data_IF_978903189496
#
_entry.id   IF_978903189496
#
_cell.length_a   1.000
_cell.length_b   1.000
_cell.length_c   1.000
_cell.angle_alpha   90.00
_cell.angle_beta   90.00
_cell.angle_gamma   90.00
#
_symmetry.space_group_name_H-M   'P 1'
#
loop_
_entity.id
_entity.type
_entity.pdbx_description
1 polymer ?
#
# COMPACT_ATOMS: atom_id res chain seq x y z
N UNK A 1 14.31 -5.71 23.66
CA UNK A 1 14.09 -5.42 22.09
C UNK A 1 15.33 -5.06 21.04
N UNK A 2 16.34 -5.28 21.08
CA UNK A 2 17.96 -4.99 20.29
C UNK A 2 18.38 -6.38 19.82
N UNK A 3 17.87 -7.15 19.73
CA UNK A 3 18.67 -8.46 18.69
C UNK A 3 18.46 -8.87 17.58
N UNK A 4 17.05 -7.96 17.18
CA UNK A 4 16.86 -8.72 15.50
C UNK A 4 17.63 -7.95 14.43
N UNK A 5 18.63 -6.86 14.73
CA UNK A 5 19.50 -6.23 13.68
C UNK A 5 21.01 -6.71 13.35
N UNK A 6 21.39 -8.13 13.83
CA UNK A 6 22.22 -8.10 14.34
C UNK A 6 22.81 -9.26 13.16
N UNK A 7 23.25 -8.35 11.79
CA UNK A 7 23.33 -9.03 10.85
C UNK A 7 23.61 -8.76 9.41
N UNK A 8 22.29 -7.94 9.71
CA UNK A 8 22.04 -7.24 7.91
C UNK A 8 23.75 -6.13 7.46
N UNK A 9 24.11 -6.26 6.61
CA UNK A 9 25.13 -5.39 5.97
C UNK A 9 24.57 -4.03 5.61
N UNK A 10 25.65 -3.11 5.50
CA UNK A 10 25.19 -1.78 5.16
C UNK A 10 24.54 -1.69 3.91
N UNK A 11 25.49 -2.72 2.87
CA UNK A 11 24.79 -2.86 1.06
C UNK A 11 23.93 -3.45 1.27
N UNK A 12 23.20 -4.27 1.82
CA UNK A 12 22.01 -5.36 2.06
C UNK A 12 20.40 -4.06 2.39
N UNK A 13 21.17 -3.04 3.54
CA UNK A 13 20.02 -2.20 3.88
C UNK A 13 20.14 -1.02 3.00
N UNK A 14 20.85 -0.60 2.18
CA UNK A 14 20.69 0.51 1.12
C UNK A 14 20.21 -0.43 -0.14
N UNK A 15 20.41 -1.79 -0.31
CA UNK A 15 19.99 -2.40 -1.59
C UNK A 15 18.03 -2.29 -1.57
N UNK A 16 17.80 -3.00 -0.02
CA UNK A 16 16.61 -2.71 0.70
C UNK A 16 15.74 -2.03 0.40
N UNK A 17 16.23 -0.82 0.61
CA UNK A 17 15.66 0.60 0.64
C UNK A 17 14.93 0.73 -0.67
N UNK A 18 16.26 0.60 -1.28
CA UNK A 18 15.69 1.43 -3.08
C UNK A 18 15.13 0.38 -3.62
N UNK A 19 15.02 -1.15 -3.06
CA UNK A 19 13.71 -1.79 -3.44
C UNK A 19 12.08 -1.46 -2.84
N UNK A 20 12.25 -1.22 -1.50
CA UNK A 20 11.02 -0.76 -0.90
C UNK A 20 10.54 0.38 -1.13
N UNK A 21 11.47 1.60 -1.71
CA UNK A 21 11.42 2.75 -2.50
C UNK A 21 10.69 2.75 -4.19
N UNK A 22 10.94 2.12 -5.16
CA UNK A 22 10.88 1.43 -6.10
C UNK A 22 9.42 0.35 -5.80
N UNK A 23 9.06 -0.65 -5.07
CA UNK A 23 7.40 -1.11 -5.11
C UNK A 23 6.87 -0.21 -4.60
N UNK A 24 6.93 0.28 -3.89
CA UNK A 24 5.89 1.91 -3.13
C UNK A 24 5.20 2.80 -4.18
N UNK A 25 6.74 3.06 -4.80
CA UNK A 25 5.79 4.15 -6.14
C UNK A 25 5.66 2.96 -7.16
N UNK A 26 5.44 2.05 -7.75
CA UNK A 26 5.30 1.45 -8.76
C UNK A 26 3.99 0.75 -8.27
N UNK A 27 3.60 0.46 -6.77
CA UNK A 27 1.86 -0.13 -6.27
C UNK A 27 1.57 1.32 -6.19
N UNK A 28 1.67 2.44 -5.80
CA UNK A 28 0.89 3.49 -5.71
C UNK A 28 0.36 4.20 -7.59
N UNK A 29 1.28 4.18 -8.30
CA UNK A 29 0.62 4.63 -9.86
C UNK A 29 -0.09 3.44 -10.15
N UNK A 30 0.14 2.10 -9.88
CA UNK A 30 -1.03 1.02 -10.46
C UNK A 30 -2.28 1.34 -9.73
N UNK A 31 -2.47 1.11 -8.26
CA UNK A 31 -3.25 1.50 -7.58
C UNK A 31 -3.79 3.17 -7.74
N UNK A 32 -3.24 4.06 -8.25
CA UNK A 32 -4.14 5.03 -8.87
C UNK A 32 -4.36 5.00 -10.17
N UNK A 33 -3.50 4.32 -10.62
CA UNK A 33 -4.70 4.13 -12.25
C UNK A 33 -5.88 3.19 -12.01
N UNK A 34 -5.93 1.97 -11.16
CA UNK A 34 -6.85 1.45 -11.18
C UNK A 34 -8.16 2.39 -10.82
N UNK A 35 -7.98 3.16 -9.81
CA UNK A 35 -8.53 4.29 -8.89
C UNK A 35 -9.33 5.29 -9.70
N UNK A 36 -9.01 5.51 -10.90
CA UNK A 36 -9.36 6.27 -11.75
C UNK A 36 -9.54 5.69 -13.04
N UNK A 37 -9.64 4.42 -13.57
CA UNK A 37 -10.21 3.34 -14.66
C UNK A 37 -9.08 3.56 -15.90
N UNK A 38 -7.61 4.43 -15.31
CA UNK A 38 -6.81 4.51 -16.46
C UNK A 38 -5.80 3.25 -16.67
N UNK A 39 -5.80 2.69 -18.12
CA UNK A 39 -4.34 1.79 -18.24
C UNK A 39 -3.45 2.42 -17.51
N UNK A 40 -2.53 1.29 -16.91
CA UNK A 40 -0.69 1.48 -15.85
C UNK A 40 -0.05 1.85 -16.76
N UNK A 41 1.00 2.77 -16.19
CA UNK A 41 1.58 2.31 -16.95
C UNK A 41 2.99 0.84 -17.02
N UNK A 42 3.35 0.77 -18.37
CA UNK A 42 4.26 -0.75 -18.64
C UNK A 42 5.36 -0.89 -17.76
N UNK A 43 6.10 0.24 -17.33
CA UNK A 43 7.47 0.26 -16.31
C UNK A 43 6.91 -0.29 -14.87
N UNK A 44 5.56 0.18 -14.53
CA UNK A 44 5.07 0.25 -13.03
C UNK A 44 4.90 -1.35 -13.15
N UNK A 45 3.91 -2.04 -14.32
CA UNK A 45 3.66 -3.47 -13.93
C UNK A 45 5.38 -3.92 -14.38
N UNK A 46 6.21 -3.98 -15.23
CA UNK A 46 7.29 -4.60 -15.18
C UNK A 46 8.09 -4.82 -13.78
N UNK A 47 8.04 -4.01 -12.50
CA UNK A 47 8.35 -3.38 -11.94
C UNK A 47 7.91 -4.71 -10.47
N UNK A 48 6.55 -4.64 -10.71
CA UNK A 48 5.50 -5.24 -9.61
C UNK A 48 5.75 -6.70 -10.62
N UNK A 49 5.88 -7.30 -11.39
CA UNK A 49 6.26 -8.62 -11.66
C UNK A 49 7.39 -8.86 -11.88
N UNK A 50 8.50 -8.18 -11.55
CA UNK A 50 9.77 -8.17 -11.04
C UNK A 50 9.67 -8.80 -9.51
N UNK A 51 8.98 -7.86 -8.61
CA UNK A 51 9.42 -8.40 -7.26
C UNK A 51 8.32 -9.57 -7.00
N UNK A 52 7.05 -9.73 -7.70
CA UNK A 52 6.23 -10.62 -7.93
C UNK A 52 7.58 -12.10 -8.49
N UNK A 53 7.91 -12.04 -9.01
CA UNK A 53 9.10 -13.20 -9.62
C UNK A 53 10.16 -13.80 -8.20
N UNK A 54 11.02 -12.28 -7.35
CA UNK A 54 11.26 -12.76 -6.79
C UNK A 54 10.76 -13.06 -5.39
N UNK A 55 9.22 -12.97 -5.21
CA UNK A 55 8.59 -13.12 -3.69
C UNK A 55 8.25 -14.57 -3.71
N UNK A 56 8.39 -15.62 -4.74
CA UNK A 56 8.61 -16.71 -4.10
C UNK A 56 8.51 -17.58 -3.27
N UNK A 57 7.75 -17.37 -2.64
CA UNK A 57 7.80 -17.98 -1.33
C UNK A 57 7.42 -19.79 -1.20
N UNK A 58 8.02 -20.74 -0.59
CA UNK A 58 7.52 -21.91 -0.08
C UNK A 58 6.37 -21.63 1.11
N UNK A 59 5.48 -21.96 0.84
CA UNK A 59 4.31 -21.28 1.60
C UNK A 59 3.59 -22.73 2.26
N UNK A 60 3.77 -22.94 3.31
CA UNK A 60 3.67 -24.09 4.09
C UNK A 60 1.78 -24.08 5.20
N UNK A 61 1.42 -24.72 5.18
CA UNK A 61 -0.24 -25.17 6.04
C UNK A 61 0.37 -25.97 6.74
N UNK A 62 0.15 -25.28 8.07
CA UNK A 62 0.29 -26.17 9.26
C UNK A 62 -0.54 -26.06 10.15
N UNK A 63 -0.76 -27.11 11.09
CA UNK A 63 -1.89 -27.11 11.90
C UNK A 63 -1.73 -26.27 13.35
N UNK A 64 -2.20 -25.17 13.53
CA UNK A 64 -1.75 -24.32 14.84
C UNK A 64 -2.99 -23.80 15.28
N UNK A 65 -3.01 -24.40 16.91
CA UNK A 65 -4.22 -23.58 17.76
C UNK A 65 -5.42 -23.94 17.31
N UNK A 66 -5.71 -25.42 16.82
CA UNK A 66 -7.18 -25.75 16.63
C UNK A 66 -7.52 -24.82 15.39
N UNK A 67 -6.89 -24.87 14.56
CA UNK A 67 -6.55 -24.24 13.04
C UNK A 67 -5.59 -24.42 11.90
N UNK A 68 -5.60 -24.14 10.48
CA UNK A 68 -5.20 -24.17 9.56
C UNK A 68 -4.73 -23.17 9.70
N UNK A 69 -2.93 -22.28 9.73
CA UNK A 69 -2.50 -21.39 9.64
C UNK A 69 -1.54 -21.48 8.02
N UNK A 70 -2.09 -20.34 7.45
CA UNK A 70 -0.24 -20.27 6.36
C UNK A 70 0.79 -20.33 7.31
N UNK A 71 1.99 -20.26 7.00
CA UNK A 71 3.20 -20.32 7.64
C UNK A 71 4.13 -20.34 6.66
N UNK A 72 5.13 -18.88 6.59
CA UNK A 72 6.20 -19.01 5.67
C UNK A 72 7.12 -18.88 6.36
N UNK A 73 8.08 -19.91 6.40
CA UNK A 73 9.00 -19.97 7.19
C UNK A 73 10.29 -18.75 6.97
N UNK A 74 10.64 -18.82 5.79
CA UNK A 74 11.76 -18.05 5.61
C UNK A 74 11.16 -16.67 4.97
N UNK A 75 9.98 -16.19 5.10
CA UNK A 75 9.74 -15.02 5.08
C UNK A 75 10.00 -13.84 6.43
N UNK A 76 10.28 -14.34 7.82
CA UNK A 76 10.81 -13.84 8.71
C UNK A 76 12.05 -13.27 9.34
N UNK A 77 12.96 -14.62 8.19
CA UNK A 77 14.33 -14.53 8.72
C UNK A 77 15.29 -14.02 8.04
N UNK A 78 14.38 -13.51 6.53
CA UNK A 78 15.43 -12.79 5.55
C UNK A 78 15.15 -10.82 5.36
N UNK A 79 16.00 -10.17 5.40
CA UNK A 79 15.80 -8.85 5.35
C UNK A 79 14.46 -8.35 4.41
N UNK A 80 14.25 -9.20 3.22
CA UNK A 80 13.36 -8.70 2.18
C UNK A 80 12.07 -9.59 2.69
N UNK A 81 11.98 -10.15 3.65
CA UNK A 81 10.90 -10.81 3.63
C UNK A 81 9.55 -10.04 4.28
N UNK A 82 9.68 -8.55 4.51
CA UNK A 82 8.36 -8.36 4.84
C UNK A 82 7.55 -7.59 3.47
N UNK A 83 9.09 -7.42 2.18
CA UNK A 83 8.81 -6.73 1.02
C UNK A 83 7.43 -7.69 0.32
N UNK A 84 8.19 -8.92 0.30
CA UNK A 84 7.52 -10.27 -0.27
C UNK A 84 5.99 -10.01 0.71
N UNK A 85 5.69 -10.06 1.57
CA UNK A 85 4.22 -9.81 1.82
C UNK A 85 3.58 -8.76 1.87
N UNK A 86 4.33 -7.72 1.35
CA UNK A 86 3.20 -6.05 0.98
C UNK A 86 3.30 -6.44 -0.86
N UNK A 87 4.31 -7.68 -1.59
CA UNK A 87 3.87 -7.69 -2.80
C UNK A 87 2.85 -8.58 -3.28
N UNK A 88 2.31 -10.02 -2.39
CA UNK A 88 1.57 -10.54 -2.11
C UNK A 88 0.38 -9.93 -1.98
N UNK A 89 0.07 -9.19 -0.75
CA UNK A 89 -0.99 -8.35 -0.47
C UNK A 89 -1.17 -7.41 -1.68
N UNK A 90 -0.72 -6.64 -2.21
CA UNK A 90 -0.65 -6.03 -3.18
C UNK A 90 -1.55 -6.64 -4.50
N UNK A 91 -0.85 -7.85 -4.83
CA UNK A 91 -1.26 -8.64 -5.90
C UNK A 91 -2.90 -8.99 -5.51
N UNK A 92 -3.07 -9.45 -4.47
CA UNK A 92 -4.54 -9.66 -3.71
C UNK A 92 -5.19 -8.84 -3.72
N UNK A 93 -4.82 -7.42 -3.92
CA UNK A 93 -5.73 -6.28 -4.20
C UNK A 93 -6.02 -5.65 -5.54
N UNK A 94 -4.88 -5.92 -5.96
CA UNK A 94 -4.73 -5.20 -7.69
C UNK A 94 -5.77 -6.07 -8.59
N UNK A 95 -5.84 -7.85 -8.22
CA UNK A 95 -6.64 -8.67 -8.77
C UNK A 95 -8.13 -8.75 -8.63
N UNK A 96 -8.44 -8.55 -7.07
CA UNK A 96 -9.93 -8.46 -6.58
C UNK A 96 -10.98 -7.59 -7.05
N UNK A 97 -12.19 -7.64 -6.59
CA UNK A 97 -12.98 -6.58 -7.35
C UNK A 97 -13.10 -5.59 -5.54
N UNK A 98 -11.90 -5.63 -4.69
CA UNK A 98 -11.68 -4.56 -4.12
C UNK A 98 -11.01 -3.21 -4.20
N UNK A 99 -9.84 -3.27 -5.63
CA UNK A 99 -9.38 -2.31 -6.58
C UNK A 99 -11.06 -1.49 -6.79
N UNK A 100 -11.87 -1.51 -7.21
CA UNK A 100 -12.98 -0.66 -7.42
C UNK A 100 -13.10 0.21 -6.45
N UNK A 101 -12.80 0.20 -5.37
CA UNK A 101 -13.45 0.37 -3.76
C UNK A 101 -12.02 1.55 -3.46
N UNK A 102 -11.15 1.45 -4.04
CA UNK A 102 -10.07 2.44 -3.45
C UNK A 102 -10.13 4.03 -4.27
N UNK A 103 -10.06 4.24 -3.58
CA UNK A 103 -10.24 6.31 -3.60
C UNK A 103 -8.83 6.52 -3.44
N UNK A 104 -8.32 7.86 -4.40
CA UNK A 104 -8.04 9.18 -3.77
C UNK A 104 -8.56 9.92 -2.69
N UNK A 105 -7.62 10.64 -1.70
CA UNK A 105 -8.20 11.38 -0.63
C UNK A 105 -8.41 12.50 -1.55
N UNK A 106 -9.72 13.30 -1.44
CA UNK A 106 -10.09 14.40 -1.77
C UNK A 106 -9.61 15.87 -1.71
N UNK A 107 -8.60 15.57 -0.33
CA UNK A 107 -7.99 17.00 0.07
C UNK A 107 -6.28 16.74 -1.11
N UNK A 108 -6.51 17.93 -1.55
CA UNK A 108 -5.60 18.29 -2.02
C UNK A 108 -4.00 18.20 -1.93
N UNK A 109 -3.69 18.23 -0.61
CA UNK A 109 -2.34 18.14 -0.04
C UNK A 109 -2.10 16.71 0.37
N UNK A 110 -3.12 15.89 0.29
CA UNK A 110 -3.03 14.71 0.81
C UNK A 110 -2.31 13.65 -0.21
N UNK A 111 -3.21 13.36 -1.50
CA UNK A 111 -3.20 12.54 -2.76
C UNK A 111 -3.00 10.67 -1.48
N UNK A 112 -3.60 10.54 -0.49
CA UNK A 112 -3.33 9.41 0.13
C UNK A 112 -4.35 8.41 -0.53
N UNK A 113 -3.80 7.03 -0.64
CA UNK A 113 -5.13 6.17 -1.24
C UNK A 113 -5.52 5.49 -0.26
N UNK A 114 -6.65 4.80 0.01
CA UNK A 114 -7.52 4.53 0.94
C UNK A 114 -8.48 3.25 0.56
N UNK A 115 -9.01 1.91 1.05
CA UNK A 115 -9.90 1.28 0.69
C UNK A 115 -11.35 1.95 1.26
N UNK A 116 -11.89 2.45 0.38
CA UNK A 116 -13.61 2.65 1.20
C UNK A 116 -14.48 1.81 1.04
N UNK A 117 -14.41 0.94 2.39
CA UNK A 117 -15.10 -0.16 2.58
C UNK A 117 -16.80 0.46 3.46
N UNK A 118 -16.85 2.22 3.34
CA UNK A 118 -18.30 2.56 3.60
C UNK A 118 -20.13 1.68 3.27
N UNK A 119 -20.80 1.70 3.51
CA UNK A 119 -22.13 0.94 3.21
C UNK A 119 -22.19 1.87 1.62
N UNK A 120 -21.83 3.13 1.79
CA UNK A 120 -22.21 3.51 0.48
C UNK A 120 -20.82 4.02 -0.63
N UNK A 121 -20.12 3.19 -0.66
CA UNK A 121 -18.54 4.01 -1.23
C UNK A 121 -18.47 5.31 -1.34
N UNK A 122 -18.79 6.01 -0.45
CA UNK A 122 -18.94 7.48 -0.84
C UNK A 122 -17.56 8.62 -0.14
N UNK A 123 -17.00 7.59 0.47
CA UNK A 123 -15.88 8.40 1.41
C UNK A 123 -15.07 9.17 0.41
N UNK A 124 -14.76 10.35 1.20
CA UNK A 124 -14.16 11.28 0.21
C UNK A 124 -12.27 11.16 1.21
N UNK A 125 -12.22 11.04 2.06
CA UNK A 125 -11.07 11.75 2.77
C UNK A 125 -10.68 10.01 3.52
N UNK A 126 -9.48 10.12 3.36
CA UNK A 126 -8.53 9.06 4.04
C UNK A 126 -8.59 8.79 5.67
N UNK A 127 -9.03 10.26 6.09
CA UNK A 127 -9.38 10.20 7.27
C UNK A 127 -10.06 11.73 7.32
N UNK A 128 -11.39 11.77 8.03
CA UNK A 128 -12.14 12.68 8.36
C UNK A 128 -11.86 13.56 9.71
N UNK A 129 -11.06 13.09 10.11
CA UNK A 129 -10.77 14.40 11.89
C UNK A 129 -9.35 14.81 10.88
N UNK A 130 -8.64 14.57 9.92
CA UNK A 130 -7.58 15.33 9.55
C UNK A 130 -7.96 15.54 8.23
N UNK A 131 -8.28 15.37 7.02
CA UNK A 131 -8.10 15.48 6.17
C UNK A 131 -10.01 16.21 5.59
N UNK A 132 -10.50 15.80 6.56
CA UNK A 132 -12.24 16.20 6.02
C UNK A 132 -12.33 17.32 7.12
N UNK A 133 -11.25 17.56 8.30
CA UNK A 133 -11.78 18.90 8.91
C UNK A 133 -10.49 19.95 8.23
N UNK A 134 -9.58 19.60 7.77
CA UNK A 134 -8.78 20.71 7.02
C UNK A 134 -9.75 21.22 5.87
N UNK A 135 -10.30 19.82 5.02
CA UNK A 135 -11.00 20.13 3.76
C UNK A 135 -12.34 21.83 4.03
N UNK A 136 -12.70 21.05 5.53
CA UNK A 136 -13.54 22.11 5.99
C UNK A 136 -13.55 23.42 6.49
N UNK A 137 -12.29 23.31 6.92
CA UNK A 137 -11.69 24.93 7.52
C UNK A 137 -11.05 25.64 6.34
N UNK A 138 -10.37 25.02 5.44
CA UNK A 138 -10.58 26.11 3.54
C UNK A 138 -11.67 26.51 3.33
N UNK A 139 -12.53 25.68 3.35
CA UNK A 139 -13.85 26.20 3.04
C UNK A 139 -13.84 27.15 3.52
N UNK A 140 -14.52 27.00 4.88
CA UNK A 140 -15.16 28.46 5.74
C UNK A 140 -14.06 29.47 5.52
N UNK A 141 -12.54 29.33 4.84
CA UNK A 141 -11.95 30.78 4.97
C UNK A 141 -12.07 31.35 3.63
N UNK A 142 -12.48 30.44 2.83
CA UNK A 142 -12.55 30.88 1.23
C UNK A 142 -13.59 31.50 0.99
N UNK A 143 -15.13 30.89 1.95
CA UNK A 143 -16.16 32.21 1.46
C UNK A 143 -16.02 33.23 2.71
N UNK A 144 -15.28 33.52 3.86
CA UNK A 144 -14.87 34.29 4.73
C UNK A 144 -14.57 35.85 3.65
N UNK A 145 -13.51 35.24 2.60
CA UNK A 145 -12.72 36.24 2.34
C UNK A 145 -13.06 36.54 1.42
N UNK A 146 -14.33 36.32 0.39
CA UNK A 146 -15.52 37.11 -0.50
C UNK A 146 -16.53 37.42 -0.34
N UNK A 147 -16.72 37.76 1.28
CA UNK A 147 -17.86 38.34 1.56
C UNK A 147 -17.75 39.82 2.26
N UNK A 148 -15.68 40.18 1.91
CA UNK A 148 -15.33 41.26 2.28
C UNK A 148 -14.54 42.08 1.24
#
# INVERSE_FOLDING_TARGET
MRKLLGGVSEFDSQRVLKDVIELREALYFLILSAAHSRSPDESHLRALNRFLSEARTVDEVVWHKRRFVRSSPEVTERPDGPLRQVVHAAVVLITSSDIDNVRECSEKTCRWLFLDRSRNHSRRWCDMQLCGNRSKAKRFYARTRNDV
#
